data_IF_014837992670
#
_entry.id   IF_014837992670
#
_cell.length_a   1.000
_cell.length_b   1.000
_cell.length_c   1.000
_cell.angle_alpha   90.00
_cell.angle_beta   90.00
_cell.angle_gamma   90.00
#
_symmetry.space_group_name_H-M   'P 1'
#
loop_
_entity.id
_entity.type
_entity.pdbx_description
1 polymer ?
#
# COMPACT_ATOMS: atom_id res chain seq x y z
N UNK A 1 14.85 -22.03 10.44
CA UNK A 1 14.14 -22.13 9.04
C UNK A 1 13.62 -23.38 9.23
N UNK A 2 12.71 -23.82 8.82
CA UNK A 2 12.12 -25.00 8.45
C UNK A 2 11.35 -24.99 7.09
N UNK A 3 11.95 -25.97 6.32
CA UNK A 3 11.72 -26.38 5.31
C UNK A 3 10.08 -26.07 4.46
N UNK A 4 9.54 -26.63 4.99
CA UNK A 4 7.85 -25.96 4.53
C UNK A 4 7.54 -24.56 4.67
N UNK A 5 8.62 -23.76 4.88
CA UNK A 5 8.16 -22.08 4.59
C UNK A 5 8.59 -22.31 3.15
N UNK A 6 9.32 -22.46 2.58
CA UNK A 6 10.08 -22.31 1.12
C UNK A 6 8.54 -22.45 0.09
N UNK A 7 7.85 -23.21 0.35
CA UNK A 7 6.66 -23.64 0.22
C UNK A 7 5.19 -22.22 0.16
N UNK A 8 6.05 -21.46 1.07
CA UNK A 8 4.48 -20.62 1.39
C UNK A 8 5.57 -19.03 1.68
N UNK A 9 5.35 -18.13 0.82
CA UNK A 9 5.82 -16.91 0.49
C UNK A 9 5.76 -16.02 1.64
N UNK A 10 4.63 -16.03 2.42
CA UNK A 10 4.24 -15.35 3.31
C UNK A 10 4.96 -15.71 4.49
N UNK A 11 4.76 -16.70 4.73
CA UNK A 11 5.75 -17.81 6.04
C UNK A 11 7.22 -17.82 5.28
N UNK A 12 7.92 -17.61 4.71
CA UNK A 12 8.96 -17.42 4.16
C UNK A 12 9.16 -15.93 4.71
N UNK A 13 9.16 -15.09 4.58
CA UNK A 13 8.79 -13.69 4.78
C UNK A 13 8.67 -13.29 6.68
N UNK A 14 8.06 -14.31 7.18
CA UNK A 14 7.82 -14.48 8.29
C UNK A 14 9.27 -14.87 8.91
N UNK A 15 9.75 -16.11 8.39
CA UNK A 15 11.03 -16.96 8.87
C UNK A 15 12.23 -15.47 9.08
N UNK A 16 12.16 -15.35 7.72
CA UNK A 16 13.17 -14.55 7.61
C UNK A 16 13.29 -13.93 7.89
N UNK A 17 11.87 -12.53 8.77
CA UNK A 17 11.94 -11.38 10.23
C UNK A 17 12.30 -12.13 11.17
N UNK A 18 11.96 -13.26 11.59
CA UNK A 18 12.01 -13.76 12.40
C UNK A 18 13.13 -14.19 13.55
N UNK A 19 13.94 -14.47 11.86
CA UNK A 19 15.67 -15.15 12.07
C UNK A 19 16.47 -13.93 12.03
N UNK A 20 15.91 -12.61 11.68
CA UNK A 20 17.33 -11.60 11.41
C UNK A 20 17.91 -11.22 12.79
N UNK A 21 17.55 -11.01 13.72
CA UNK A 21 17.87 -10.88 15.49
C UNK A 21 19.17 -11.82 15.25
N UNK A 22 19.16 -13.00 15.06
CA UNK A 22 20.02 -13.95 15.30
C UNK A 22 21.05 -14.32 13.67
N UNK A 23 21.06 -14.21 12.82
CA UNK A 23 21.61 -13.47 11.70
C UNK A 23 22.51 -12.13 12.14
N UNK A 24 21.93 -11.35 12.63
CA UNK A 24 22.30 -9.92 13.32
C UNK A 24 23.84 -10.25 14.00
N UNK A 25 23.46 -10.88 15.17
CA UNK A 25 24.70 -11.35 15.74
C UNK A 25 25.67 -12.53 15.44
N UNK A 26 25.25 -13.56 14.11
CA UNK A 26 25.90 -14.45 13.62
C UNK A 26 26.73 -13.87 12.67
N UNK A 27 26.36 -12.49 12.15
CA UNK A 27 27.42 -12.26 11.10
C UNK A 27 28.48 -11.00 11.96
N UNK A 28 28.18 -10.24 12.82
CA UNK A 28 28.44 -9.59 13.17
C UNK A 28 29.55 -10.24 14.32
N UNK A 29 29.28 -11.43 15.01
CA UNK A 29 30.80 -12.32 15.48
C UNK A 29 31.71 -13.02 14.23
N UNK A 30 31.22 -13.00 12.76
CA UNK A 30 31.50 -13.53 11.68
C UNK A 30 32.82 -12.23 11.19
N UNK A 31 32.50 -10.63 11.59
CA UNK A 31 32.58 -9.89 10.92
C UNK A 31 32.20 -9.36 9.65
N UNK A 32 31.00 -9.81 9.57
CA UNK A 32 30.80 -9.91 7.82
C UNK A 32 29.71 -8.63 7.61
N UNK A 33 29.50 -8.15 6.84
CA UNK A 33 28.31 -7.06 6.41
C UNK A 33 26.95 -7.37 6.18
N UNK A 34 26.01 -6.69 6.72
CA UNK A 34 24.39 -7.39 6.43
C UNK A 34 24.57 -7.61 4.63
N UNK A 35 23.97 -9.03 4.31
CA UNK A 35 23.78 -8.82 3.00
C UNK A 35 22.36 -7.90 2.55
N UNK A 36 22.40 -7.60 1.72
CA UNK A 36 20.92 -6.48 1.05
C UNK A 36 21.01 -7.42 -0.18
N UNK A 37 19.50 -7.72 -0.42
CA UNK A 37 18.99 -8.74 -1.18
C UNK A 37 18.11 -7.79 -2.35
N UNK A 38 18.30 -8.06 -3.71
CA UNK A 38 17.19 -7.56 -4.54
C UNK A 38 16.02 -8.44 -4.65
N UNK A 39 14.41 -8.17 -5.15
CA UNK A 39 13.64 -8.91 -5.27
C UNK A 39 13.84 -9.69 -6.36
N UNK A 40 14.21 -9.90 -7.37
CA UNK A 40 15.14 -10.78 -8.33
C UNK A 40 15.86 -12.04 -7.31
N UNK A 41 17.24 -11.42 -6.92
CA UNK A 41 17.98 -12.58 -5.93
C UNK A 41 17.09 -13.75 -4.98
N UNK A 42 15.97 -12.48 -4.24
CA UNK A 42 15.48 -13.57 -3.61
C UNK A 42 14.29 -14.76 -4.35
N UNK A 43 13.59 -13.77 -5.23
CA UNK A 43 13.30 -15.12 -6.14
C UNK A 43 14.18 -16.11 -6.60
N UNK A 44 14.76 -16.03 -6.90
CA UNK A 44 16.22 -16.86 -7.55
C UNK A 44 16.14 -17.75 -6.29
N UNK A 45 16.37 -17.70 -5.20
CA UNK A 45 16.72 -18.01 -4.31
C UNK A 45 15.74 -19.12 -3.92
N UNK A 46 14.90 -18.55 -3.87
CA UNK A 46 13.19 -19.05 -3.82
C UNK A 46 13.21 -20.42 -4.69
N UNK A 47 13.79 -20.39 -5.73
CA UNK A 47 13.21 -20.72 -6.82
C UNK A 47 14.21 -21.87 -6.74
N UNK A 48 15.39 -21.86 -6.03
CA UNK A 48 16.56 -22.55 -6.64
C UNK A 48 15.86 -23.60 -4.87
N UNK A 49 15.62 -22.98 -3.86
CA UNK A 49 15.22 -23.54 -2.78
C UNK A 49 14.38 -24.85 -2.72
N UNK A 50 12.92 -24.43 -3.63
CA UNK A 50 12.07 -24.92 -4.23
C UNK A 50 12.58 -26.68 -5.08
N UNK A 51 13.47 -26.12 -5.83
CA UNK A 51 14.01 -27.36 -6.56
C UNK A 51 15.17 -28.29 -5.82
N UNK A 52 15.51 -28.02 -4.40
CA UNK A 52 16.08 -28.71 -4.26
C UNK A 52 15.28 -30.10 -3.80
N UNK A 53 16.21 -31.66 -3.40
CA UNK A 53 15.46 -32.89 -2.79
C UNK A 53 14.84 -33.13 -1.93
N UNK A 54 15.02 -32.20 -0.94
CA UNK A 54 13.90 -32.30 0.38
C UNK A 54 12.77 -31.23 0.24
N UNK A 55 12.67 -30.58 -0.76
CA UNK A 55 11.46 -29.40 -0.76
C UNK A 55 10.97 -29.62 -1.85
N UNK A 56 11.70 -30.35 -3.42
CA UNK A 56 10.58 -30.31 -4.56
C UNK A 56 9.38 -30.80 -4.75
N UNK A 57 9.10 -31.67 -3.56
CA UNK A 57 8.22 -32.45 -3.47
C UNK A 57 6.94 -31.91 -2.19
N UNK A 58 7.23 -30.91 -1.87
CA UNK A 58 6.62 -29.84 -0.77
C UNK A 58 5.33 -29.13 -2.33
N UNK A 59 4.46 -29.71 -1.06
CA UNK A 59 2.81 -28.86 -2.00
C UNK A 59 2.89 -27.52 -1.45
N UNK A 60 2.81 -26.41 -2.90
CA UNK A 60 2.30 -24.80 -2.38
C UNK A 60 1.54 -24.62 -1.67
N UNK A 61 1.73 -23.89 -0.34
CA UNK A 61 0.88 -23.59 0.45
C UNK A 61 0.60 -22.07 -0.04
N UNK A 62 -0.29 -21.54 0.06
CA UNK A 62 -1.35 -20.51 0.34
C UNK A 62 -1.65 -19.78 1.42
N UNK A 63 -1.37 -18.45 1.84
CA UNK A 63 -1.94 -17.84 2.61
C UNK A 63 -2.53 -16.84 2.44
N UNK A 64 -3.56 -16.23 2.74
CA UNK A 64 -4.60 -15.10 1.67
C UNK A 64 -3.64 -14.13 3.05
N UNK A 65 -3.46 -12.46 2.78
CA UNK A 65 -3.32 -11.53 3.47
C UNK A 65 -4.53 -11.06 3.64
N UNK A 66 -4.53 -10.30 5.08
CA UNK A 66 -5.98 -10.10 5.52
C UNK A 66 -5.45 -8.20 5.99
N UNK A 67 -6.38 -7.49 6.01
CA UNK A 67 -6.00 -5.95 6.22
C UNK A 67 -6.82 -6.00 7.71
N UNK A 68 -7.63 -7.10 8.10
CA UNK A 68 -8.29 -7.11 9.02
C UNK A 68 -7.51 -6.84 10.55
N UNK A 69 -7.91 -5.70 11.52
CA UNK A 69 -6.73 -4.93 12.32
C UNK A 69 -5.58 -4.95 12.18
N UNK A 70 -4.86 -4.99 10.74
CA UNK A 70 -3.39 -4.83 10.11
C UNK A 70 -2.95 -3.39 10.83
N UNK A 71 -3.83 -2.23 10.59
CA UNK A 71 -3.20 -0.83 10.89
C UNK A 71 -2.98 -1.19 13.19
N UNK A 72 -3.95 -1.59 13.69
CA UNK A 72 -3.72 -1.74 14.89
C UNK A 72 -2.35 -2.79 15.58
N UNK A 73 -2.36 -3.80 15.03
CA UNK A 73 -1.13 -4.57 14.96
C UNK A 73 0.17 -3.94 14.64
N UNK A 74 -0.15 -2.83 13.65
CA UNK A 74 1.57 -2.17 13.24
C UNK A 74 1.51 -1.16 14.06
N UNK A 75 0.80 -0.36 14.60
CA UNK A 75 0.82 0.25 16.09
C UNK A 75 1.44 -0.59 17.06
N UNK A 76 0.58 -1.86 17.73
CA UNK A 76 0.75 -2.45 18.75
C UNK A 76 2.55 -3.28 18.33
N UNK A 77 2.82 -3.84 17.08
CA UNK A 77 4.34 -3.84 17.03
C UNK A 77 5.49 -2.82 17.37
N UNK A 78 5.25 -1.64 17.27
CA UNK A 78 6.03 -0.29 17.28
C UNK A 78 6.40 0.19 15.95
N UNK A 79 5.80 -0.30 14.58
CA UNK A 79 6.53 -0.05 13.13
C UNK A 79 6.06 1.44 12.95
N UNK A 80 4.49 1.75 13.58
CA UNK A 80 4.27 3.19 13.49
C UNK A 80 5.44 4.27 14.27
N UNK A 81 5.75 4.39 15.16
CA UNK A 81 7.04 5.00 15.94
C UNK A 81 8.51 5.72 14.86
N UNK A 82 8.29 4.66 13.42
CA UNK A 82 9.16 5.16 12.56
C UNK A 82 8.64 5.61 11.08
N UNK A 83 7.36 4.65 10.97
CA UNK A 83 6.80 4.66 10.13
C UNK A 83 5.73 5.62 9.90
N UNK A 84 6.07 7.06 9.97
CA UNK A 84 4.94 8.12 10.11
C UNK A 84 5.47 9.05 9.22
N UNK A 85 4.91 10.20 8.77
CA UNK A 85 5.26 11.34 7.99
C UNK A 85 6.49 11.34 6.73
N UNK A 86 7.36 11.76 6.12
CA UNK A 86 7.98 11.13 4.84
C UNK A 86 8.45 9.52 4.90
N UNK A 87 8.26 8.77 6.29
CA UNK A 87 8.56 7.74 6.01
C UNK A 87 7.37 6.75 6.42
N UNK A 88 6.33 7.55 5.94
CA UNK A 88 5.04 6.15 5.81
C UNK A 88 5.40 5.44 4.54
N UNK A 89 4.54 4.06 4.82
CA UNK A 89 4.88 3.05 3.86
C UNK A 89 3.64 3.81 3.01
N UNK A 90 2.48 4.28 2.78
CA UNK A 90 2.26 4.82 1.83
C UNK A 90 2.56 6.04 0.89
N UNK A 91 3.68 6.38 1.25
CA UNK A 91 5.01 7.37 0.25
C UNK A 91 5.38 6.79 -0.65
N UNK A 92 5.90 5.09 -0.08
CA UNK A 92 6.53 4.87 -0.53
C UNK A 92 6.31 3.37 -1.60
N UNK A 93 6.57 2.91 -3.17
CA UNK A 93 5.87 2.01 -4.13
C UNK A 93 5.52 0.43 -2.89
N UNK A 94 4.37 0.50 -2.92
CA UNK A 94 4.02 -1.04 -1.82
C UNK A 94 5.00 -1.92 -3.26
N UNK A 95 5.69 -2.94 -2.07
CA UNK A 95 6.07 -4.13 -2.71
C UNK A 95 4.91 -4.64 -3.76
N UNK A 96 5.35 -4.79 -4.94
CA UNK A 96 4.60 -5.59 -6.01
C UNK A 96 4.52 -6.69 -5.86
N UNK A 97 5.47 -7.60 -5.50
CA UNK A 97 5.53 -9.10 -5.17
C UNK A 97 5.60 -9.74 -3.57
N UNK A 98 5.59 -11.02 -3.52
CA UNK A 98 6.46 -11.16 -2.25
C UNK A 98 7.33 -11.26 -1.73
N UNK A 99 8.28 -11.67 -3.09
CA UNK A 99 9.71 -11.50 -2.85
C UNK A 99 10.12 -10.13 -2.73
N UNK A 100 9.55 -8.86 -3.72
CA UNK A 100 9.63 -7.64 -2.70
C UNK A 100 9.14 -7.15 -1.44
N UNK A 101 8.22 -7.97 -0.81
CA UNK A 101 8.27 -7.96 0.16
C UNK A 101 9.31 -8.09 1.25
N UNK A 102 9.26 -9.45 1.31
CA UNK A 102 10.52 -10.22 2.02
C UNK A 102 11.71 -9.67 2.03
N UNK A 103 12.44 -9.52 0.65
CA UNK A 103 13.43 -8.59 0.36
C UNK A 103 13.14 -7.31 1.44
N UNK A 104 12.54 -6.30 0.68
CA UNK A 104 12.50 -5.00 1.57
C UNK A 104 12.45 -5.19 3.38
N UNK A 105 11.77 -6.42 3.48
CA UNK A 105 11.98 -6.61 5.30
C UNK A 105 13.47 -6.82 5.79
N UNK A 106 13.67 -7.65 4.59
CA UNK A 106 15.22 -8.45 5.47
C UNK A 106 16.26 -7.46 5.34
N UNK A 107 16.37 -6.32 4.44
CA UNK A 107 17.24 -4.87 4.22
C UNK A 107 17.05 -4.01 5.08
N UNK A 108 15.81 -4.13 6.08
CA UNK A 108 15.16 -3.05 6.73
C UNK A 108 15.70 -3.67 7.96
N UNK A 109 15.60 -4.85 8.35
CA UNK A 109 16.32 -5.34 9.84
C UNK A 109 17.06 -4.54 10.38
N UNK A 110 18.81 -4.46 9.76
CA UNK A 110 20.16 -3.65 10.60
C UNK A 110 19.46 -2.66 10.48
N UNK A 111 18.61 -1.80 9.69
CA UNK A 111 18.49 -0.65 10.22
C UNK A 111 17.26 -0.13 11.25
N UNK A 112 16.55 -1.21 12.13
CA UNK A 112 15.82 -0.93 13.26
C UNK A 112 16.48 -0.31 14.08
N UNK A 113 16.08 0.73 15.00
CA UNK A 113 16.72 0.65 16.14
C UNK A 113 17.02 0.07 17.31
N UNK A 114 15.68 -1.05 17.19
CA UNK A 114 15.81 -2.02 18.24
C UNK A 114 15.18 -3.43 17.34
N UNK A 115 15.42 -4.58 17.79
CA UNK A 115 15.77 -5.38 17.44
C UNK A 115 14.22 -5.66 17.01
N UNK A 116 13.87 -6.31 16.07
CA UNK A 116 12.80 -6.68 15.23
C UNK A 116 11.70 -7.89 15.99
N UNK A 117 10.39 -7.11 16.11
CA UNK A 117 9.27 -8.08 16.91
C UNK A 117 9.37 -9.01 16.15
N UNK A 118 8.98 -10.48 17.46
CA UNK A 118 9.05 -11.41 16.75
C UNK A 118 6.91 -11.63 16.23
N UNK A 119 6.92 -12.29 14.78
CA UNK A 119 5.52 -12.20 14.39
C UNK A 119 4.96 -13.35 14.40
N UNK A 120 4.11 -13.77 14.46
CA UNK A 120 3.04 -15.07 14.60
C UNK A 120 3.09 -15.27 12.85
N UNK A 121 2.56 -16.44 12.35
CA UNK A 121 1.80 -16.64 11.21
C UNK A 121 0.57 -15.39 10.64
N UNK A 122 -0.44 -15.19 11.82
CA UNK A 122 -1.40 -14.40 11.46
C UNK A 122 -1.49 -13.11 11.77
N UNK A 123 -0.08 -12.53 12.44
CA UNK A 123 0.56 -11.35 12.29
C UNK A 123 0.92 -10.87 11.10
N UNK A 124 1.63 -11.80 10.42
CA UNK A 124 2.40 -11.56 9.06
C UNK A 124 1.33 -11.59 8.32
N UNK A 125 0.39 -12.10 8.11
CA UNK A 125 -0.48 -12.17 7.08
C UNK A 125 -1.49 -11.03 7.11
N UNK A 126 -1.41 -10.52 8.76
CA UNK A 126 -2.28 -9.03 8.49
C UNK A 126 -1.29 -7.96 8.81
N UNK A 127 0.14 -7.96 8.86
CA UNK A 127 0.88 -7.26 8.38
C UNK A 127 1.20 -7.04 6.74
N UNK A 128 1.23 -7.74 6.09
CA UNK A 128 1.29 -7.78 4.53
C UNK A 128 -0.01 -7.26 4.13
N UNK A 129 -1.12 -8.04 4.72
CA UNK A 129 -2.79 -7.23 3.87
C UNK A 129 -2.59 -5.69 4.50
N UNK A 130 -2.03 -5.16 5.38
CA UNK A 130 -1.74 -3.55 5.89
C UNK A 130 -0.74 -2.87 4.55
N UNK A 131 0.11 -3.85 4.88
CA UNK A 131 1.15 -2.71 3.66
C UNK A 131 0.63 -2.29 2.33
N UNK A 132 0.03 -3.91 2.23
CA UNK A 132 -0.39 -3.70 0.72
C UNK A 132 -1.94 -2.97 0.51
N UNK A 133 -2.45 -2.42 1.68
CA UNK A 133 -3.51 -1.85 1.53
C UNK A 133 -3.45 -0.30 1.18
N UNK A 134 -2.07 0.37 1.91
CA UNK A 134 -1.63 1.50 1.91
C UNK A 134 -1.67 1.89 0.44
N UNK A 135 -1.73 1.26 -0.37
CA UNK A 135 -1.61 1.22 -1.92
C UNK A 135 -3.25 2.25 -2.27
N UNK A 136 -3.88 1.68 -1.56
CA UNK A 136 -5.31 1.53 -2.21
C UNK A 136 -6.27 2.96 -1.48
N UNK A 137 -5.63 3.22 0.08
CA UNK A 137 -6.06 4.15 0.63
C UNK A 137 -5.73 5.50 1.16
N UNK A 138 -4.33 5.76 0.68
CA UNK A 138 -3.70 6.92 0.51
C UNK A 138 -3.51 7.38 -0.89
N UNK A 139 -4.42 8.35 -1.41
CA UNK A 139 -4.57 9.48 -2.32
C UNK A 139 -3.35 10.23 -1.88
N UNK A 140 -2.48 10.08 -2.58
CA UNK A 140 -1.10 10.73 -2.99
C UNK A 140 -1.08 11.65 -4.77
N UNK A 141 -1.96 12.24 -4.33
CA UNK A 141 -2.71 13.11 -5.14
C UNK A 141 -1.44 14.19 -5.40
N UNK A 142 -1.33 15.02 -6.32
CA UNK A 142 -0.78 16.17 -6.68
C UNK A 142 -2.15 16.93 -6.84
N UNK A 143 -2.37 18.09 -5.81
CA UNK A 143 -3.36 18.84 -5.22
C UNK A 143 -3.10 20.00 -6.47
N UNK A 144 -2.07 20.86 -6.85
CA UNK A 144 -2.23 21.41 -8.01
C UNK A 144 -2.15 21.02 -9.37
N UNK A 145 -2.23 19.97 -10.14
CA UNK A 145 -2.78 18.81 -11.34
C UNK A 145 -4.11 18.66 -10.66
N UNK A 146 -4.40 18.44 -9.90
CA UNK A 146 -5.56 18.28 -9.47
C UNK A 146 -6.68 19.58 -9.60
N UNK A 147 -6.05 20.48 -9.11
CA UNK A 147 -6.84 22.11 -9.01
C UNK A 147 -7.09 21.98 -10.99
N UNK A 148 -5.97 21.59 -11.69
CA UNK A 148 -5.85 22.34 -12.88
C UNK A 148 -6.84 21.09 -13.59
N UNK A 149 -7.46 19.66 -13.51
CA UNK A 149 -8.34 19.02 -13.34
C UNK A 149 -9.62 19.40 -13.19
N UNK A 150 -9.91 19.63 -12.13
CA UNK A 150 -11.45 20.12 -11.25
C UNK A 150 -12.03 21.61 -12.20
N UNK A 151 -10.94 22.33 -12.21
CA UNK A 151 -10.98 23.40 -13.24
C UNK A 151 -11.34 23.08 -14.57
N UNK A 152 -11.00 22.04 -14.83
CA UNK A 152 -10.92 22.32 -16.60
C UNK A 152 -12.31 21.29 -16.97
N UNK A 153 -12.66 20.47 -15.67
CA UNK A 153 -13.69 19.12 -15.90
C UNK A 153 -14.51 18.90 -15.31
N UNK A 154 -14.72 19.71 -13.67
CA UNK A 154 -15.67 19.46 -13.08
C UNK A 154 -16.48 21.36 -12.08
N UNK A 155 -15.33 22.48 -12.59
CA UNK A 155 -15.64 23.50 -12.18
C UNK A 155 -16.83 24.27 -12.79
N UNK A 156 -16.77 24.19 -13.80
CA UNK A 156 -18.04 24.81 -14.70
C UNK A 156 -19.49 24.51 -14.04
N UNK A 157 -19.45 23.46 -13.59
CA UNK A 157 -21.04 23.01 -12.70
C UNK A 157 -21.32 23.54 -11.02
N UNK A 158 -19.64 22.54 -10.60
CA UNK A 158 -19.56 22.08 -9.58
C UNK A 158 -19.22 23.97 -8.41
N UNK A 159 -18.85 24.50 -9.23
CA UNK A 159 -18.33 25.45 -8.65
C UNK A 159 -19.16 27.06 -9.17
N UNK A 160 -20.09 26.76 -9.90
CA UNK A 160 -21.12 27.89 -11.39
C UNK A 160 -22.56 28.23 -10.17
N UNK A 161 -22.70 29.49 -9.59
CA UNK A 161 -23.72 29.51 -9.18
C UNK A 161 -25.04 29.47 -10.04
N UNK A 162 -25.97 28.73 -9.50
CA UNK A 162 -26.90 28.52 -10.76
C UNK A 162 -27.02 27.13 -11.82
N UNK A 163 -25.86 26.49 -11.77
CA UNK A 163 -25.64 25.40 -12.11
C UNK A 163 -26.76 24.46 -11.81
N UNK A 164 -27.12 24.06 -10.77
CA UNK A 164 -27.91 23.10 -10.06
C UNK A 164 -27.00 22.22 -9.52
N UNK A 165 -25.75 22.12 -9.64
CA UNK A 165 -25.18 21.20 -8.91
C UNK A 165 -24.27 21.11 -7.61
N UNK A 166 -24.70 20.06 -7.06
CA UNK A 166 -24.21 20.62 -5.34
C UNK A 166 -22.50 20.81 -5.57
N UNK A 167 -22.09 21.69 -4.35
CA UNK A 167 -20.68 21.91 -4.20
C UNK A 167 -19.77 20.68 -3.75
N UNK A 168 -18.57 20.50 -4.83
CA UNK A 168 -17.86 19.10 -4.55
C UNK A 168 -16.82 19.84 -3.30
N UNK A 169 -17.45 19.61 -1.97
CA UNK A 169 -16.51 20.09 -0.85
C UNK A 169 -16.58 18.83 0.15
N UNK A 170 -15.92 19.32 1.09
CA UNK A 170 -15.15 18.02 2.22
C UNK A 170 -14.10 17.28 1.94
N UNK A 171 -14.15 16.57 3.35
CA UNK A 171 -12.54 15.35 3.49
C UNK A 171 -13.74 14.29 2.72
N UNK A 172 -13.02 14.47 1.19
CA UNK A 172 -13.63 12.13 0.71
C UNK A 172 -12.74 11.36 0.51
N UNK A 173 -12.85 10.06 0.63
CA UNK A 173 -12.00 9.20 0.36
C UNK A 173 -12.03 8.83 -1.36
N UNK A 174 -10.95 7.92 -1.73
CA UNK A 174 -11.58 7.33 -3.29
C UNK A 174 -13.11 6.01 -3.21
N UNK A 175 -13.03 5.73 -2.25
CA UNK A 175 -14.47 5.27 -1.79
C UNK A 175 -15.46 5.86 -1.94
N UNK A 176 -15.50 7.10 -1.04
CA UNK A 176 -16.70 8.34 -1.51
C UNK A 176 -17.00 8.66 -2.44
N UNK A 177 -15.93 8.95 -3.15
CA UNK A 177 -16.19 9.48 -4.91
C UNK A 177 -16.43 8.84 -5.45
N UNK A 178 -16.59 7.32 -5.34
CA UNK A 178 -17.13 6.02 -6.06
C UNK A 178 -18.41 5.72 -5.27
N UNK A 179 -18.51 5.88 -4.71
CA UNK A 179 -20.07 6.22 -3.74
C UNK A 179 -20.88 7.76 -4.52
N UNK A 180 -20.47 8.60 -4.36
CA UNK A 180 -20.94 9.88 -5.03
C UNK A 180 -21.04 9.87 -6.50
N UNK A 181 -20.01 9.37 -7.44
CA UNK A 181 -20.68 8.96 -8.65
C UNK A 181 -21.01 8.01 -9.21
N UNK A 182 -21.14 6.93 -8.65
CA UNK A 182 -22.27 6.06 -8.52
C UNK A 182 -24.29 6.45 -8.66
N UNK A 183 -24.29 7.63 -6.85
CA UNK A 183 -25.35 8.09 -6.45
C UNK A 183 -25.90 8.80 -7.52
N UNK A 184 -24.84 9.95 -7.69
CA UNK A 184 -25.14 11.28 -8.52
C UNK A 184 -24.73 11.21 -10.59
N UNK A 185 -24.12 9.92 -10.47
CA UNK A 185 -23.69 9.59 -12.09
C UNK A 185 -24.55 10.19 -13.21
N UNK A 186 -25.74 9.50 -12.84
CA UNK A 186 -26.47 9.30 -13.97
C UNK A 186 -27.50 11.00 -14.11
N UNK A 187 -27.30 11.63 -13.11
CA UNK A 187 -27.87 12.39 -13.08
C UNK A 187 -27.09 13.67 -13.72
N UNK A 188 -26.00 13.69 -13.32
CA UNK A 188 -25.15 14.63 -14.04
C UNK A 188 -24.59 14.23 -15.44
N UNK A 189 -24.77 13.21 -16.07
CA UNK A 189 -24.62 12.72 -17.44
C UNK A 189 -25.89 13.19 -17.91
N UNK A 190 -27.25 13.21 -17.64
CA UNK A 190 -28.69 13.85 -17.72
C UNK A 190 -28.25 15.07 -18.18
N UNK A 191 -27.58 15.81 -17.36
CA UNK A 191 -27.56 17.52 -17.17
C UNK A 191 -26.12 17.85 -17.98
N UNK A 192 -24.90 17.01 -18.34
CA UNK A 192 -23.99 17.05 -19.10
C UNK A 192 -24.80 16.73 -20.35
N UNK A 193 -25.57 16.12 -20.98
CA UNK A 193 -26.33 16.23 -22.17
C UNK A 193 -27.27 17.04 -22.61
N UNK A 194 -28.26 17.67 -21.48
CA UNK A 194 -28.92 18.59 -21.73
C UNK A 194 -27.31 20.04 -21.98
N UNK A 195 -26.87 20.18 -21.65
CA UNK A 195 -25.61 21.42 -22.26
C UNK A 195 -25.06 20.85 -22.78
N UNK A 196 -25.34 19.84 -23.84
CA UNK A 196 -24.32 19.54 -24.82
C UNK A 196 -22.67 19.16 -24.47
N UNK A 197 -22.30 18.82 -23.37
CA UNK A 197 -21.04 18.50 -22.27
C UNK A 197 -20.45 16.96 -23.09
N UNK A 198 -19.54 16.82 -23.33
CA UNK A 198 -19.09 15.19 -23.55
C UNK A 198 -18.74 15.02 -21.83
N UNK A 199 -18.91 13.51 -21.70
CA UNK A 199 -18.62 12.97 -20.33
C UNK A 199 -17.33 13.19 -20.25
N UNK A 200 -16.66 13.50 -18.78
CA UNK A 200 -15.03 14.10 -19.07
C UNK A 200 -14.35 11.89 -18.86
N UNK A 201 -13.56 12.28 -19.54
CA UNK A 201 -12.27 11.17 -19.55
C UNK A 201 -11.42 11.43 -18.67
N UNK A 202 -10.96 10.75 -17.69
CA UNK A 202 -9.67 10.56 -16.39
C UNK A 202 -8.67 9.47 -16.74
N UNK A 203 -7.64 9.86 -16.59
CA UNK A 203 -6.53 8.75 -17.01
C UNK A 203 -5.96 8.51 -15.83
N UNK A 204 -5.43 7.41 -15.47
CA UNK A 204 -4.89 7.01 -14.20
C UNK A 204 -4.45 7.84 -12.95
N UNK A 205 -3.96 8.88 -12.97
CA UNK A 205 -3.61 9.64 -11.73
C UNK A 205 -4.65 10.61 -11.73
N UNK A 206 -5.36 11.25 -12.68
CA UNK A 206 -6.48 12.36 -12.36
C UNK A 206 -7.42 11.95 -11.20
N UNK A 207 -7.70 10.89 -10.39
CA UNK A 207 -8.63 11.08 -9.75
C UNK A 207 -7.81 11.01 -8.43
N UNK A 208 -6.88 10.80 -8.36
CA UNK A 208 -5.82 10.82 -7.30
C UNK A 208 -5.46 12.22 -7.00
N UNK A 209 -5.38 12.65 -8.10
CA UNK A 209 -4.95 14.42 -8.03
C UNK A 209 -6.48 14.97 -7.50
N UNK A 210 -7.17 14.90 -8.46
CA UNK A 210 -8.38 15.46 -8.01
C UNK A 210 -8.51 15.23 -6.62
N UNK A 211 -9.00 13.95 -5.78
CA UNK A 211 -8.90 13.72 -4.39
C UNK A 211 -8.50 14.70 -4.06
N UNK A 212 -6.74 14.61 -4.03
CA UNK A 212 -5.93 15.64 -3.26
C UNK A 212 -6.39 16.89 -3.33
N UNK A 213 -6.89 17.39 -4.51
CA UNK A 213 -7.19 18.74 -4.45
C UNK A 213 -9.01 19.05 -3.87
N UNK A 214 -9.58 18.28 -3.69
CA UNK A 214 -10.21 18.48 -3.03
C UNK A 214 -10.59 18.47 -1.35
N UNK A 215 -9.60 17.33 -0.93
CA UNK A 215 -9.73 17.29 0.17
C UNK A 215 -8.62 18.53 0.74
N UNK A 216 -7.48 19.26 -0.49
CA UNK A 216 -7.46 20.77 0.13
C UNK A 216 -7.84 21.48 0.27
N UNK A 217 -9.08 21.83 -0.06
CA UNK A 217 -9.99 23.04 -0.23
C UNK A 217 -10.77 23.04 0.99
N UNK A 218 -11.08 21.83 1.86
CA UNK A 218 -11.48 21.84 2.78
C UNK A 218 -10.90 22.29 4.36
N UNK A 219 -11.59 22.60 5.07
CA UNK A 219 -11.14 23.40 6.47
C UNK A 219 -10.70 22.00 7.33
N UNK A 220 -9.59 22.11 7.95
CA UNK A 220 -9.38 21.23 8.58
C UNK A 220 -10.52 21.12 9.96
N UNK A 221 -11.02 20.06 10.40
CA UNK A 221 -12.29 19.75 11.31
C UNK A 221 -11.07 20.30 12.46
N UNK A 222 -11.86 21.05 13.74
CA UNK A 222 -11.07 21.53 14.75
C UNK A 222 -12.12 20.16 15.46
#
# INVERSE_FOLDING_TARGET
MQWASVANPIELARGMWNHAPRMSEAMSKAKKSWPSLTSQELTDMVVYLQNLPQTKNLKPAFSAASAETGAELFRLKGCVECHRGAQSLSRRAAPRTMTDFAAAMWNHAPRMLQSPPALRPEEMTRLVGYAWSQQFFDDIGDAARGKSIFNAKCASCHQSAGSGAPPIAGRITAFDMASMTWRHGAAMAAAMKQKNLAWPRFERSDMADLLAHVNAMSPARN
#
